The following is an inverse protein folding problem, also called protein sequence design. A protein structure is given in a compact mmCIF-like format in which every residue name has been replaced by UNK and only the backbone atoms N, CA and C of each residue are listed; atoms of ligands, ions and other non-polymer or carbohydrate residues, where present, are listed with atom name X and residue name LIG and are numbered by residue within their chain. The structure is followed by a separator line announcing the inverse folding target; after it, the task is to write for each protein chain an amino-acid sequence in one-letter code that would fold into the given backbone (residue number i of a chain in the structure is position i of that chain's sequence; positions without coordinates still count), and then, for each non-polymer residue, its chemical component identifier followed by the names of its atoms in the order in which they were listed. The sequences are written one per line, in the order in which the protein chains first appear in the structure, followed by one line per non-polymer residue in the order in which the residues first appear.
data_IF_595812823943
#
_entry.id   IF_595812823943
#
_cell.length_a   1.000
_cell.length_b   1.000
_cell.length_c   1.000
_cell.angle_alpha   90.00
_cell.angle_beta   90.00
_cell.angle_gamma   90.00
#
_symmetry.space_group_name_H-M   'P 1'
#
loop_
_entity.id
_entity.type
_entity.pdbx_description
1 polymer ?
#
# COMPACT_ATOMS: atom_id res chain seq x y z
N UNK A 1 -27.58 -19.39 10.63
CA UNK A 1 -27.17 -18.45 9.21
C UNK A 1 -25.75 -18.42 10.58
N UNK A 2 -24.38 -19.10 9.49
CA UNK A 2 -23.16 -18.80 10.14
C UNK A 2 -22.98 -17.57 9.20
N UNK A 3 -22.44 -16.39 10.11
CA UNK A 3 -22.44 -15.46 9.12
C UNK A 3 -20.84 -15.38 8.32
N UNK A 4 -20.24 -15.62 7.30
CA UNK A 4 -19.37 -15.43 6.76
C UNK A 4 -18.66 -14.11 6.79
N UNK A 5 -17.16 -13.88 6.19
CA UNK A 5 -16.76 -12.41 5.94
C UNK A 5 -16.61 -12.18 4.47
N UNK A 6 -16.88 -11.18 4.16
CA UNK A 6 -17.19 -10.52 2.91
C UNK A 6 -15.77 -10.48 2.07
N UNK A 7 -15.34 -9.30 3.34
CA UNK A 7 -13.78 -8.69 3.18
C UNK A 7 -13.35 -8.32 4.36
N UNK A 8 -11.74 -8.20 4.61
CA UNK A 8 -10.60 -7.43 5.23
C UNK A 8 -10.81 -6.22 5.16
N UNK A 9 -10.55 -5.47 6.11
CA UNK A 9 -10.26 -3.76 5.67
C UNK A 9 -8.79 -3.55 6.75
N UNK A 10 -7.92 -3.32 6.33
CA UNK A 10 -6.71 -2.64 7.32
C UNK A 10 -5.87 -3.99 7.00
N UNK A 11 -4.57 -4.42 8.02
CA UNK A 11 -4.63 -4.12 9.68
C UNK A 11 -4.40 -2.48 9.69
N UNK A 12 -4.23 -2.53 10.93
CA UNK A 12 -4.01 -0.93 11.35
C UNK A 12 -3.23 -0.35 11.89
N UNK A 13 -2.17 -1.82 11.85
CA UNK A 13 -0.60 -1.90 12.33
C UNK A 13 0.15 -2.76 10.65
N UNK A 14 0.98 -2.00 10.21
CA UNK A 14 1.78 -2.65 8.94
C UNK A 14 2.00 -3.80 9.31
N UNK A 15 3.10 -4.26 10.31
CA UNK A 15 3.88 -5.49 10.45
C UNK A 15 3.08 -7.05 10.32
N UNK A 16 1.74 -6.19 10.29
CA UNK A 16 0.60 -7.79 10.54
C UNK A 16 0.07 -7.76 8.93
N UNK A 17 0.72 -6.91 7.73
CA UNK A 17 0.04 -6.86 6.99
C UNK A 17 0.13 -8.20 5.82
N UNK A 18 1.42 -8.86 6.02
CA UNK A 18 1.48 -9.93 5.00
C UNK A 18 0.98 -11.24 5.66
N UNK A 19 0.80 -11.17 6.91
CA UNK A 19 0.35 -12.72 7.60
C UNK A 19 -1.09 -12.83 7.26
N UNK A 20 -1.69 -11.31 7.48
CA UNK A 20 -3.44 -10.96 7.12
C UNK A 20 -3.44 -11.27 5.63
N UNK A 21 -2.54 -11.00 4.46
CA UNK A 21 -2.57 -10.89 3.25
C UNK A 21 -2.82 -12.55 3.29
N UNK A 22 -1.68 -13.12 3.94
CA UNK A 22 -1.55 -14.78 3.23
C UNK A 22 -3.10 -15.63 3.61
N UNK A 23 -3.39 -15.02 4.91
CA UNK A 23 -4.85 -15.77 5.29
C UNK A 23 -5.53 -15.08 4.38
N UNK A 24 -5.72 -14.29 4.11
CA UNK A 24 -7.05 -13.87 2.52
C UNK A 24 -6.58 -14.27 1.61
N UNK A 25 -5.28 -14.79 0.91
CA UNK A 25 -5.24 -15.35 -0.19
C UNK A 25 -5.18 -16.94 0.18
N UNK A 26 -5.47 -17.22 1.22
CA UNK A 26 -5.62 -18.83 1.84
C UNK A 26 -7.35 -19.30 1.70
N UNK A 27 -7.86 -17.98 2.15
CA UNK A 27 -9.25 -17.94 1.99
C UNK A 27 -10.25 -17.50 1.16
N UNK A 28 -10.32 -16.90 0.23
CA UNK A 28 -10.37 -16.46 -1.02
C UNK A 28 -10.91 -14.84 -0.57
N UNK A 29 -10.52 -14.30 0.22
CA UNK A 29 -11.36 -13.43 1.16
C UNK A 29 -10.12 -12.28 0.53
N UNK A 30 -11.44 -10.77 0.14
CA UNK A 30 -10.37 -10.24 -0.31
C UNK A 30 -10.00 -9.41 0.37
N UNK A 31 -8.84 -8.65 0.69
CA UNK A 31 -8.51 -7.87 1.62
C UNK A 31 -8.03 -6.33 0.94
N UNK A 32 -8.03 -5.66 1.91
CA UNK A 32 -8.06 -4.11 1.27
C UNK A 32 -7.59 -3.45 1.86
N UNK A 33 -6.40 -2.37 1.74
CA UNK A 33 -6.00 -1.82 2.13
C UNK A 33 -5.59 -0.41 1.75
N UNK A 34 -5.87 0.63 3.32
CA UNK A 34 -6.14 1.94 2.65
C UNK A 34 -4.40 2.90 3.11
N UNK A 35 -3.80 1.90 3.36
CA UNK A 35 -2.36 2.61 3.97
C UNK A 35 -1.31 2.28 3.23
N UNK A 36 -0.36 2.96 2.91
CA UNK A 36 1.38 2.59 2.27
C UNK A 36 1.74 1.40 3.17
N UNK A 37 2.15 0.68 1.78
CA UNK A 37 2.83 -0.73 2.28
C UNK A 37 4.48 -0.46 1.35
N UNK A 38 5.54 -1.05 2.23
CA UNK A 38 6.60 -0.75 1.76
C UNK A 38 7.17 -1.82 1.21
N UNK A 39 6.47 -3.04 0.57
CA UNK A 39 7.15 -4.18 -0.36
C UNK A 39 5.94 -3.87 -1.36
N UNK A 40 6.78 -3.88 -2.65
CA UNK A 40 6.37 -4.33 -3.98
C UNK A 40 5.06 -5.33 -3.96
N UNK A 41 3.92 -5.37 -4.29
CA UNK A 41 3.00 -6.58 -4.36
C UNK A 41 3.73 -7.34 -5.34
N UNK A 42 4.50 -8.73 -4.73
CA UNK A 42 4.30 -9.75 -5.54
C UNK A 42 3.17 -10.04 -6.05
N UNK A 43 3.22 -10.69 -7.27
CA UNK A 43 2.39 -11.05 -8.57
C UNK A 43 1.68 -12.06 -7.93
N UNK A 44 2.02 -12.45 -6.94
CA UNK A 44 1.16 -13.77 -5.88
C UNK A 44 0.34 -13.47 -4.86
N UNK A 45 -0.52 -12.31 -4.80
CA UNK A 45 -1.79 -11.62 -4.31
C UNK A 45 -2.87 -11.46 -4.82
N UNK A 46 -3.19 -12.23 -5.11
CA UNK A 46 -4.36 -12.67 -6.02
C UNK A 46 -6.09 -12.17 -4.89
N UNK A 47 -5.59 -12.00 -4.04
CA UNK A 47 -7.05 -11.69 -3.07
C UNK A 47 -6.39 -9.97 -2.31
N UNK A 48 -6.31 -9.19 -3.51
CA UNK A 48 -5.79 -7.94 -2.81
C UNK A 48 -5.88 -6.72 -3.49
N UNK A 49 -6.56 -5.76 -2.78
CA UNK A 49 -6.01 -4.48 -3.40
C UNK A 49 -6.06 -3.28 -2.85
N UNK A 50 -4.61 -2.42 -3.46
CA UNK A 50 -4.68 -1.24 -2.70
C UNK A 50 -5.03 -0.11 -2.87
N UNK A 51 -6.18 0.49 -2.34
CA UNK A 51 -6.23 1.88 -2.44
C UNK A 51 -5.57 3.01 -1.94
N UNK A 52 -3.83 2.88 -1.26
CA UNK A 52 -2.99 3.55 -1.24
C UNK A 52 -2.62 4.07 -2.53
N UNK A 53 -2.09 5.50 -2.63
CA UNK A 53 -1.41 5.57 -3.66
C UNK A 53 -0.47 4.80 -4.68
N UNK A 54 -0.02 4.18 -5.89
CA UNK A 54 1.09 3.73 -5.84
C UNK A 54 2.40 4.82 -5.86
N UNK A 55 3.56 4.49 -5.22
CA UNK A 55 4.96 5.23 -5.22
C UNK A 55 5.47 5.99 -6.55
N UNK A 56 4.77 5.19 -8.01
CA UNK A 56 5.30 5.95 -8.93
C UNK A 56 4.44 6.95 -9.41
N UNK A 57 3.10 6.81 -9.01
CA UNK A 57 1.71 7.87 -9.24
C UNK A 57 2.06 9.26 -8.36
N UNK A 58 2.51 8.88 -6.82
CA UNK A 58 3.26 9.81 -6.12
C UNK A 58 4.70 10.61 -6.67
N UNK A 59 5.25 9.97 -6.89
CA UNK A 59 6.72 10.27 -7.43
C UNK A 59 6.76 11.42 -8.58
N UNK A 60 5.88 10.91 -9.63
CA UNK A 60 5.12 11.90 -10.57
C UNK A 60 4.52 13.22 -10.86
N UNK A 61 3.71 12.76 -9.52
CA UNK A 61 2.83 14.11 -8.71
C UNK A 61 3.72 15.31 -8.13
N UNK A 62 5.59 14.56 -7.65
CA UNK A 62 6.30 15.62 -6.97
C UNK A 62 7.14 15.99 -8.11
N UNK A 63 7.41 15.19 -8.88
CA UNK A 63 7.83 15.61 -10.20
C UNK A 63 7.44 16.82 -10.95
N UNK A 64 5.84 16.70 -11.04
CA UNK A 64 5.61 17.71 -11.81
C UNK A 64 5.11 18.94 -11.24
N UNK A 65 5.29 19.16 -9.72
CA UNK A 65 5.52 19.98 -9.02
C UNK A 65 6.62 20.98 -8.84
N UNK A 66 7.62 20.01 -8.67
CA UNK A 66 9.48 20.41 -8.99
C UNK A 66 9.03 21.05 -10.54
N UNK A 67 8.73 20.80 -11.91
CA UNK A 67 8.90 21.20 -13.04
C UNK A 67 7.93 22.57 -13.03
N UNK A 68 6.96 22.51 -12.64
CA UNK A 68 6.06 23.54 -12.59
C UNK A 68 6.89 25.07 -11.70
N UNK A 69 7.36 24.83 -10.41
CA UNK A 69 8.04 26.01 -10.14
C UNK A 69 9.46 25.92 -10.03
N UNK A 70 10.00 25.32 -11.67
CA UNK A 70 10.92 25.58 -12.06
C UNK A 70 12.27 24.79 -10.49
N UNK A 71 12.26 24.12 -9.69
CA UNK A 71 13.35 23.73 -8.62
C UNK A 71 14.20 23.43 -9.36
N UNK A 72 15.67 24.20 -8.87
CA UNK A 72 16.82 23.58 -8.98
C UNK A 72 17.92 22.63 -8.22
N UNK A 73 17.21 22.59 -7.05
CA UNK A 73 17.59 21.80 -6.23
C UNK A 73 16.45 21.32 -5.16
N UNK A 74 16.42 19.78 -4.92
CA UNK A 74 15.36 19.25 -4.22
C UNK A 74 16.41 18.49 -3.01
N UNK A 75 15.66 18.66 -1.83
CA UNK A 75 16.53 18.07 -0.78
C UNK A 75 15.20 16.79 -0.16
N UNK A 76 15.91 15.30 -0.23
CA UNK A 76 14.89 14.27 0.17
C UNK A 76 14.81 14.15 1.90
N UNK A 77 14.15 14.20 2.94
CA UNK A 77 14.23 14.26 4.08
C UNK A 77 13.28 13.48 3.99
N UNK A 78 13.65 12.04 4.74
CA UNK A 78 13.30 11.03 5.16
C UNK A 78 12.94 10.46 6.67
N UNK A 79 12.40 9.77 7.04
CA UNK A 79 13.12 9.28 8.51
C UNK A 79 13.01 7.65 8.25
N UNK A 80 13.89 6.76 8.82
CA UNK A 80 14.07 5.67 8.89
C UNK A 80 13.76 5.43 9.89
N UNK A 81 12.67 4.74 10.17
CA UNK A 81 12.75 4.15 11.73
C UNK A 81 12.94 2.22 11.76
N UNK A 82 14.10 2.41 11.80
CA UNK A 82 15.18 1.23 12.46
C UNK A 82 14.07 1.01 13.71
#
# INVERSE_FOLDING_TARGET
LSLGVAAIFGPSHSSSANAVQSICNALGVPHIQTKWKHQVSDNRDSFYVSLYPDFSSLSRAILDLVHFFKWKTVTVVYDDST
#
